data_IF_273030695515
#
_entry.id   IF_273030695515
#
_cell.length_a   1.000
_cell.length_b   1.000
_cell.length_c   1.000
_cell.angle_alpha   90.00
_cell.angle_beta   90.00
_cell.angle_gamma   90.00
#
_symmetry.space_group_name_H-M   'P 1'
#
loop_
_entity.id
_entity.type
_entity.pdbx_description
1 polymer ?
#
# COMPACT_ATOMS: atom_id res chain seq x y z
N UNK A 1 38.35 2.38 35.10
CA UNK A 1 37.66 1.72 33.96
C UNK A 1 38.07 2.18 32.44
N UNK A 2 38.76 2.19 31.70
CA UNK A 2 39.40 2.65 30.45
C UNK A 2 38.11 1.75 29.17
N UNK A 3 36.95 2.74 29.05
CA UNK A 3 36.51 2.30 27.82
C UNK A 3 37.15 2.39 26.42
N UNK A 4 37.29 1.09 25.63
CA UNK A 4 38.01 1.10 24.95
C UNK A 4 37.06 1.10 23.57
N UNK A 5 37.14 2.27 23.10
CA UNK A 5 36.23 2.61 22.32
C UNK A 5 36.81 1.64 20.64
N UNK A 6 36.07 1.12 20.59
CA UNK A 6 36.77 0.04 19.18
C UNK A 6 35.83 0.77 18.20
N UNK A 7 37.05 1.39 16.99
CA UNK A 7 36.27 2.06 15.82
C UNK A 7 36.08 1.05 14.72
N UNK A 8 35.13 1.41 14.30
CA UNK A 8 34.17 0.75 13.19
C UNK A 8 35.24 0.63 12.29
N UNK A 9 35.09 -0.13 11.26
CA UNK A 9 36.35 -0.18 9.82
C UNK A 9 35.60 0.22 9.20
N UNK A 10 35.11 1.52 9.05
CA UNK A 10 34.66 2.61 8.13
C UNK A 10 35.62 3.68 8.90
N UNK A 11 35.76 4.06 9.93
CA UNK A 11 36.49 4.95 10.48
C UNK A 11 38.07 4.96 10.28
N UNK A 12 38.68 3.34 10.29
CA UNK A 12 39.95 3.51 9.84
C UNK A 12 39.98 3.71 8.30
N UNK A 13 39.50 3.76 7.79
CA UNK A 13 39.86 4.18 6.10
C UNK A 13 40.06 5.06 5.95
N UNK A 14 40.20 6.81 6.20
CA UNK A 14 40.40 8.03 6.80
C UNK A 14 41.91 8.09 7.12
N UNK A 15 42.17 7.43 8.22
CA UNK A 15 43.14 7.26 9.07
C UNK A 15 44.12 6.52 8.28
N UNK A 16 44.30 5.51 7.55
CA UNK A 16 44.78 4.55 6.91
C UNK A 16 45.36 5.51 5.41
N UNK A 17 44.50 5.95 4.90
CA UNK A 17 44.78 6.29 3.28
C UNK A 17 45.86 8.27 3.78
N UNK A 18 45.46 9.06 5.18
CA UNK A 18 46.12 9.69 5.43
C UNK A 18 47.95 9.60 5.99
N UNK A 19 48.00 8.25 6.71
CA UNK A 19 49.55 7.35 6.81
C UNK A 19 49.83 7.17 5.63
N UNK A 20 49.53 6.52 4.51
CA UNK A 20 49.59 6.58 2.92
C UNK A 20 50.38 7.28 2.64
N UNK A 21 49.45 8.92 2.14
CA UNK A 21 49.84 10.01 2.13
C UNK A 21 50.85 11.08 2.39
N UNK A 22 51.43 10.39 3.87
CA UNK A 22 52.26 11.18 4.27
C UNK A 22 53.40 10.12 4.30
N UNK A 23 53.65 8.77 3.61
CA UNK A 23 54.38 7.96 3.72
C UNK A 23 54.96 8.63 2.37
N UNK A 24 53.80 8.23 1.14
CA UNK A 24 54.10 9.06 0.04
C UNK A 24 55.13 9.98 -0.50
N UNK A 25 54.46 11.03 0.50
CA UNK A 25 55.22 12.37 0.58
C UNK A 25 56.91 12.39 0.85
N UNK A 26 57.11 11.85 1.94
CA UNK A 26 58.05 11.29 2.88
C UNK A 26 59.29 10.58 1.52
N UNK A 27 58.57 9.73 1.04
CA UNK A 27 59.27 8.90 0.20
C UNK A 27 59.69 9.87 -1.48
N UNK A 28 58.95 10.42 -1.91
CA UNK A 28 59.16 11.26 -3.02
C UNK A 28 60.06 12.40 -2.51
N UNK A 29 60.22 13.08 -1.30
CA UNK A 29 61.06 13.83 -0.77
C UNK A 29 62.36 13.24 -0.60
N UNK A 30 62.25 11.69 -0.22
CA UNK A 30 63.72 11.45 -0.08
C UNK A 30 64.14 11.15 -1.43
N UNK A 31 63.33 10.04 -2.16
CA UNK A 31 63.98 10.34 -3.96
C UNK A 31 64.51 11.38 -4.24
N UNK A 32 63.52 12.56 -3.98
CA UNK A 32 64.48 13.75 -4.63
C UNK A 32 66.00 14.37 -4.29
N UNK A 33 66.00 14.15 -2.72
CA UNK A 33 67.07 14.19 -1.95
C UNK A 33 68.10 13.38 -2.49
N UNK A 34 67.50 12.33 -2.81
CA UNK A 34 68.69 11.09 -3.10
C UNK A 34 69.01 10.75 -4.83
N UNK A 35 68.15 11.87 -5.48
CA UNK A 35 68.50 12.19 -6.86
C UNK A 35 69.83 13.62 -7.14
N UNK A 36 69.62 14.23 -5.63
CA UNK A 36 70.14 15.59 -6.23
C UNK A 36 71.79 14.83 -5.50
N UNK A 37 71.95 14.00 -4.00
CA UNK A 37 73.09 13.59 -3.58
C UNK A 37 74.14 12.84 -4.37
N UNK A 38 73.54 12.23 -4.83
CA UNK A 38 74.58 11.31 -6.41
C UNK A 38 75.57 12.39 -6.92
N UNK A 39 75.01 13.43 -7.55
CA UNK A 39 75.80 14.40 -8.29
C UNK A 39 76.40 15.45 -7.64
N UNK A 40 76.15 15.22 -6.37
CA UNK A 40 77.25 16.06 -5.54
C UNK A 40 78.08 15.32 -5.19
N UNK A 41 77.74 14.29 -4.65
CA UNK A 41 78.74 13.08 -3.87
C UNK A 41 79.93 12.42 -5.36
N UNK A 42 79.10 12.56 -7.02
CA UNK A 42 80.40 12.23 -7.49
C UNK A 42 81.58 13.27 -8.01
N UNK A 43 80.86 14.77 -7.36
CA UNK A 43 82.07 15.85 -7.52
C UNK A 43 82.65 15.62 -6.29
N UNK A 44 82.51 15.08 -5.19
CA UNK A 44 83.33 14.78 -3.80
C UNK A 44 84.07 13.69 -3.65
N UNK A 45 83.32 12.79 -4.09
CA UNK A 45 84.21 11.54 -4.27
C UNK A 45 84.71 10.94 -5.57
N UNK A 46 85.73 11.50 -6.25
CA UNK A 46 86.58 10.93 -7.22
C UNK A 46 87.99 10.56 -6.26
N UNK A 47 87.28 9.44 -5.49
CA UNK A 47 88.22 8.48 -4.95
C UNK A 47 87.87 7.55 -4.01
N UNK A 48 86.91 7.16 -4.07
CA UNK A 48 86.23 6.27 -2.91
C UNK A 48 85.27 5.46 -3.53
N UNK A 49 85.61 4.31 -4.61
CA UNK A 49 84.63 2.78 -4.38
C UNK A 49 83.75 2.86 -5.00
N UNK A 50 83.64 1.85 -6.10
CA UNK A 50 82.50 1.85 -6.92
C UNK A 50 81.50 0.53 -6.05
N UNK A 51 81.60 0.47 -5.26
CA UNK A 51 80.78 -0.33 -3.97
C UNK A 51 79.58 0.46 -3.30
N UNK A 52 79.98 1.82 -3.04
CA UNK A 52 79.02 2.02 -2.22
C UNK A 52 77.99 2.88 -3.70
N UNK A 53 78.47 3.53 -4.61
CA UNK A 53 77.53 3.96 -5.70
C UNK A 53 76.85 2.81 -6.28
N UNK A 54 77.37 1.36 -6.00
CA UNK A 54 76.12 0.15 -6.51
C UNK A 54 75.17 -0.01 -5.39
N UNK A 55 75.30 0.34 -4.04
CA UNK A 55 74.58 0.38 -2.50
C UNK A 55 73.68 1.05 -2.93
N UNK A 56 74.30 2.56 -2.89
CA UNK A 56 73.02 3.11 -3.52
C UNK A 56 72.16 3.17 -4.61
N UNK A 57 72.35 2.59 -5.15
CA UNK A 57 71.25 2.53 -6.59
C UNK A 57 70.51 1.13 -5.89
N UNK A 58 71.27 0.47 -5.80
CA UNK A 58 70.04 -0.81 -5.20
C UNK A 58 69.13 -0.21 -4.19
N UNK A 59 69.54 0.65 -3.48
CA UNK A 59 68.87 1.54 -2.14
C UNK A 59 67.62 2.37 -2.93
N UNK A 60 67.85 2.94 -3.87
CA UNK A 60 66.88 3.57 -5.00
C UNK A 60 65.87 2.91 -5.73
N UNK A 61 66.48 1.28 -6.45
CA UNK A 61 65.56 0.42 -6.99
C UNK A 61 65.03 -0.04 -6.23
N UNK A 62 64.72 -0.43 -5.06
CA UNK A 62 64.39 -1.04 -3.82
C UNK A 62 62.98 -0.35 -3.40
N UNK A 63 63.60 1.19 -3.50
CA UNK A 63 62.32 2.04 -2.93
C UNK A 63 61.56 2.65 -3.84
N UNK A 64 62.14 2.57 -5.50
CA UNK A 64 61.28 2.73 -6.35
C UNK A 64 60.11 1.49 -6.46
N UNK A 65 61.13 -0.15 -6.10
CA UNK A 65 59.93 -1.08 -6.05
C UNK A 65 59.04 -0.57 -5.21
N UNK A 66 59.39 -0.10 -4.13
CA UNK A 66 58.40 -0.22 -2.52
C UNK A 66 57.21 0.68 -3.22
N UNK A 67 57.42 1.99 -3.88
CA UNK A 67 56.81 3.27 -4.21
C UNK A 67 55.51 2.45 -5.54
N UNK A 68 56.05 1.83 -6.45
CA UNK A 68 54.94 1.28 -7.38
C UNK A 68 54.29 0.15 -6.74
N UNK A 69 54.48 -0.48 -5.80
CA UNK A 69 53.73 -1.36 -5.18
C UNK A 69 52.65 -0.72 -4.03
N UNK A 70 52.66 0.43 -3.16
CA UNK A 70 52.07 1.26 -3.11
C UNK A 70 51.28 1.93 -3.43
N UNK A 71 51.11 2.77 -4.87
CA UNK A 71 50.30 2.98 -6.01
C UNK A 71 49.15 2.02 -6.46
N UNK A 72 50.49 0.81 -6.60
CA UNK A 72 49.14 -0.34 -7.07
C UNK A 72 48.32 -0.59 -5.95
N UNK A 73 48.42 -0.63 -4.61
CA UNK A 73 47.78 -0.68 -3.63
C UNK A 73 46.47 0.40 -3.21
N UNK A 74 47.23 1.55 -3.36
CA UNK A 74 46.25 2.76 -3.29
C UNK A 74 44.89 2.80 -4.45
N UNK A 75 45.63 2.24 -5.66
CA UNK A 75 44.23 2.00 -6.42
C UNK A 75 43.59 0.85 -6.12
N UNK A 76 44.02 -0.39 -5.96
CA UNK A 76 43.14 -1.40 -5.54
C UNK A 76 42.46 -0.54 -4.06
N UNK A 77 42.48 0.00 -2.88
CA UNK A 77 41.51 0.28 -2.41
C UNK A 77 40.44 1.54 -2.83
N UNK A 78 40.84 2.56 -3.75
CA UNK A 78 40.16 3.18 -4.43
C UNK A 78 39.26 2.47 -4.94
N UNK A 79 39.07 1.42 -5.93
CA UNK A 79 38.87 0.56 -6.50
C UNK A 79 37.36 -0.27 -5.50
N UNK A 80 37.65 -0.55 -4.65
CA UNK A 80 37.21 -1.25 -3.36
C UNK A 80 36.55 0.05 -3.03
N UNK A 81 36.72 1.08 -2.39
CA UNK A 81 35.92 2.17 -1.54
C UNK A 81 34.87 2.55 -2.85
N UNK A 82 34.88 2.49 -4.04
CA UNK A 82 33.96 2.96 -4.98
C UNK A 82 32.89 2.13 -4.98
N UNK A 83 33.10 0.79 -4.95
CA UNK A 83 32.29 -0.30 -5.49
C UNK A 83 31.70 -0.55 -3.89
N UNK A 84 32.06 -0.06 -2.94
CA UNK A 84 31.26 -0.34 -1.82
C UNK A 84 30.15 0.84 -1.63
N UNK A 85 30.70 2.16 -1.97
CA UNK A 85 29.78 2.95 -2.02
C UNK A 85 28.07 3.13 -2.83
N UNK A 86 28.82 2.33 -3.69
CA UNK A 86 28.15 1.98 -5.12
C UNK A 86 26.88 0.81 -4.48
N UNK A 87 27.43 0.03 -3.86
CA UNK A 87 27.12 -1.25 -3.12
C UNK A 87 25.84 -0.10 -1.93
N UNK A 88 26.00 0.84 -1.49
CA UNK A 88 25.53 1.64 0.00
C UNK A 88 24.59 2.25 -0.84
N UNK A 89 24.39 2.77 -1.73
CA UNK A 89 23.60 3.46 -2.57
C UNK A 89 22.51 2.41 -2.93
N UNK A 90 22.85 1.43 -3.73
CA UNK A 90 21.78 0.55 -4.15
C UNK A 90 21.43 0.05 -3.13
N UNK A 91 21.41 -0.26 -1.62
CA UNK A 91 21.04 -0.82 -0.54
C UNK A 91 20.36 -0.06 -0.03
N UNK A 92 21.18 1.68 -0.16
CA UNK A 92 19.84 2.22 0.33
C UNK A 92 18.47 2.98 -0.43
N UNK A 93 18.43 2.59 -1.74
CA UNK A 93 17.41 2.48 -2.69
C UNK A 93 16.38 1.18 -2.53
N UNK A 94 17.15 0.17 -2.33
CA UNK A 94 16.27 -1.27 -2.15
C UNK A 94 15.52 -1.18 -0.51
N UNK A 95 16.24 -0.35 0.41
CA UNK A 95 15.36 0.15 1.43
C UNK A 95 14.28 1.18 1.30
N UNK A 96 14.50 2.12 0.93
CA UNK A 96 13.72 2.85 0.12
C UNK A 96 11.79 2.21 -0.40
N UNK A 97 12.49 1.50 -1.23
CA UNK A 97 11.23 0.46 -2.35
C UNK A 97 10.50 -0.67 -1.15
N UNK A 98 11.30 -1.15 -0.22
CA UNK A 98 10.60 -2.24 0.88
C UNK A 98 9.93 -1.33 1.69
N UNK A 99 10.34 0.21 2.29
CA UNK A 99 9.29 0.79 2.84
C UNK A 99 8.14 0.83 1.82
N UNK A 100 8.75 1.68 1.13
CA UNK A 100 6.82 2.02 0.67
C UNK A 100 6.10 1.14 0.20
N UNK A 101 6.40 -0.25 -0.44
CA UNK A 101 6.20 -1.35 -0.67
C UNK A 101 5.41 -1.82 0.99
N UNK A 102 6.30 -1.93 2.17
CA UNK A 102 5.31 -1.80 3.44
C UNK A 102 4.42 -1.24 4.01
N UNK A 103 4.42 0.21 3.25
CA UNK A 103 2.97 1.05 3.82
C UNK A 103 2.17 0.78 2.58
N UNK A 104 2.09 0.78 1.47
CA UNK A 104 1.02 -0.06 0.81
C UNK A 104 0.51 -1.31 1.38
N UNK A 105 0.87 -2.49 1.83
CA UNK A 105 0.67 -3.98 1.71
C UNK A 105 -0.31 -3.69 3.52
N UNK A 106 0.57 -2.43 4.03
CA UNK A 106 -0.34 -2.25 5.26
C UNK A 106 -1.81 -1.23 5.27
N UNK A 107 -1.74 -0.43 4.08
CA UNK A 107 -3.07 0.17 3.99
C UNK A 107 -4.04 -0.86 3.04
N UNK A 108 -3.70 -1.72 2.20
CA UNK A 108 -4.48 -2.87 1.64
C UNK A 108 -5.09 -3.98 3.02
N UNK A 109 -4.32 -4.10 3.84
CA UNK A 109 -4.72 -5.08 5.30
C UNK A 109 -5.37 -4.08 5.77
N UNK A 110 -5.41 -3.32 5.74
CA UNK A 110 -6.39 -2.22 6.75
C UNK A 110 -7.68 -1.86 6.21
N UNK A 111 -8.00 -2.04 4.65
CA UNK A 111 -8.80 -1.86 3.59
C UNK A 111 -9.49 -3.40 3.96
N UNK A 112 -8.97 -4.66 3.79
CA UNK A 112 -9.23 -6.12 3.93
C UNK A 112 -9.86 -6.58 4.93
N UNK A 113 -9.33 -5.74 6.11
CA UNK A 113 -9.72 -6.22 7.81
C UNK A 113 -10.91 -5.65 7.62
N UNK A 114 -11.52 -4.25 7.26
CA UNK A 114 -12.77 -3.33 7.65
C UNK A 114 -13.65 -4.11 6.59
N UNK A 115 -13.43 -4.61 5.26
CA UNK A 115 -14.11 -5.24 4.36
C UNK A 115 -14.75 -6.73 5.00
N UNK A 116 -13.68 -7.24 5.33
CA UNK A 116 -14.39 -8.71 5.97
C UNK A 116 -15.01 -8.56 7.77
N UNK A 117 -15.03 -7.54 8.73
CA UNK A 117 -15.33 -6.76 9.66
C UNK A 117 -16.94 -6.63 8.92
N UNK A 118 -17.12 -5.78 8.38
CA UNK A 118 -18.55 -5.63 7.36
C UNK A 118 -19.04 -6.77 6.58
N UNK A 119 -18.44 -7.49 6.36
CA UNK A 119 -19.18 -9.20 5.88
C UNK A 119 -19.63 -10.10 6.94
N UNK A 120 -18.37 -10.23 8.07
CA UNK A 120 -19.10 -10.86 8.98
C UNK A 120 -20.26 -9.98 9.81
N UNK A 121 -20.50 -8.81 10.11
CA UNK A 121 -21.68 -8.22 10.92
C UNK A 121 -22.55 -8.45 9.68
N UNK A 122 -22.93 -8.10 8.77
CA UNK A 122 -23.41 -8.64 7.43
C UNK A 122 -24.21 -9.99 7.70
N UNK A 123 -22.98 -11.16 7.38
CA UNK A 123 -23.48 -12.72 7.54
C UNK A 123 -24.05 -12.84 8.89
N UNK A 124 -23.91 -12.17 10.42
CA UNK A 124 -24.53 -12.13 11.56
C UNK A 124 -26.15 -11.57 11.59
N UNK A 125 -26.31 -10.29 10.68
CA UNK A 125 -27.51 -10.16 10.60
C UNK A 125 -28.46 -10.34 9.74
N UNK A 126 -28.39 -11.48 8.84
CA UNK A 126 -28.64 -11.90 7.61
C UNK A 126 -29.88 -13.18 8.79
N UNK A 127 -30.95 -12.23 8.39
CA UNK A 127 -32.20 -12.79 8.54
C UNK A 127 -32.59 -14.11 7.88
N UNK A 128 -33.31 -15.32 7.87
CA UNK A 128 -33.59 -16.25 7.08
C UNK A 128 -35.35 -15.92 6.91
N UNK A 129 -35.43 -15.62 5.80
CA UNK A 129 -37.10 -15.56 5.40
C UNK A 129 -37.39 -17.09 4.62
N UNK A 130 -38.07 -17.67 5.08
CA UNK A 130 -38.12 -18.87 4.51
C UNK A 130 -39.57 -18.59 2.82
N UNK A 131 -39.51 -19.71 2.02
CA UNK A 131 -40.43 -19.29 1.05
C UNK A 131 -41.89 -19.50 1.03
N UNK A 132 -42.26 -20.43 2.15
CA UNK A 132 -43.47 -20.68 2.98
C UNK A 132 -43.62 -19.15 3.22
N UNK A 133 -43.45 -18.57 4.18
CA UNK A 133 -43.52 -17.08 5.11
C UNK A 133 -43.17 -16.24 4.03
N UNK A 134 -42.87 -16.23 2.98
CA UNK A 134 -43.00 -15.05 1.94
C UNK A 134 -44.54 -14.25 1.41
N UNK A 135 -45.26 -15.54 1.19
CA UNK A 135 -46.90 -15.16 0.91
C UNK A 135 -46.91 -14.21 1.82
N UNK A 136 -47.86 -15.46 2.88
CA UNK A 136 -47.42 -14.70 4.32
C UNK A 136 -46.99 -13.05 4.81
N UNK A 137 -45.84 -13.34 4.98
CA UNK A 137 -45.18 -11.95 5.15
C UNK A 137 -45.85 -10.83 4.13
N UNK A 138 -45.54 -10.89 2.79
CA UNK A 138 -45.94 -9.89 1.67
C UNK A 138 -47.16 -9.57 2.36
N UNK A 139 -48.44 -10.59 2.69
CA UNK A 139 -49.96 -10.16 2.93
C UNK A 139 -49.83 -9.39 3.93
N UNK A 140 -48.94 -9.17 5.11
CA UNK A 140 -48.56 -8.04 6.12
C UNK A 140 -48.62 -6.52 5.64
N UNK A 141 -47.82 -6.83 4.41
CA UNK A 141 -47.85 -5.21 3.82
C UNK A 141 -48.58 -4.91 2.81
N UNK A 142 -50.18 -4.73 3.20
CA UNK A 142 -50.96 -4.32 2.09
C UNK A 142 -50.24 -2.45 1.38
N UNK A 143 -49.75 -2.84 0.31
CA UNK A 143 -49.56 -1.96 -0.99
C UNK A 143 -48.41 -2.16 -1.24
N UNK A 144 -47.16 -2.94 -0.65
CA UNK A 144 -45.90 -3.08 -0.64
C UNK A 144 -46.15 -4.57 -1.50
N UNK A 145 -46.98 -5.45 -1.39
CA UNK A 145 -46.93 -7.06 -1.13
C UNK A 145 -45.79 -7.08 -2.57
N UNK A 146 -46.14 -6.39 -3.73
CA UNK A 146 -46.05 -6.59 -5.26
C UNK A 146 -43.80 -6.18 -5.07
N UNK A 147 -43.74 -5.18 -4.67
CA UNK A 147 -42.30 -4.87 -4.04
C UNK A 147 -41.66 -6.02 -3.67
N UNK A 148 -42.07 -6.72 -2.25
CA UNK A 148 -41.97 -7.69 -1.48
C UNK A 148 -41.42 -9.29 -2.48
N UNK A 149 -42.73 -9.60 -3.22
CA UNK A 149 -42.71 -10.88 -3.83
C UNK A 149 -42.06 -10.61 -5.09
N UNK A 150 -41.48 -9.15 -6.10
CA UNK A 150 -40.32 -9.05 -6.78
C UNK A 150 -39.37 -9.33 -6.02
N UNK A 151 -38.84 -8.73 -5.07
CA UNK A 151 -37.41 -8.98 -4.36
C UNK A 151 -37.04 -10.78 -4.05
N UNK A 152 -38.17 -10.88 -3.61
CA UNK A 152 -37.96 -12.37 -3.08
C UNK A 152 -37.74 -13.50 -4.57
N UNK A 153 -38.10 -12.87 -5.86
CA UNK A 153 -38.08 -13.82 -6.74
C UNK A 153 -36.34 -13.74 -7.20
N UNK A 154 -35.84 -12.39 -7.07
CA UNK A 154 -35.24 -12.10 -7.23
C UNK A 154 -33.50 -13.03 -6.79
N UNK A 155 -33.88 -12.90 -5.66
CA UNK A 155 -33.57 -13.59 -4.02
C UNK A 155 -33.16 -15.00 -4.68
N UNK A 156 -34.58 -16.01 -5.01
CA UNK A 156 -34.64 -17.51 -5.42
C UNK A 156 -33.59 -17.45 -6.90
N UNK A 157 -33.73 -16.26 -7.81
CA UNK A 157 -32.68 -16.26 -8.90
C UNK A 157 -31.19 -16.41 -8.38
N UNK A 158 -30.99 -16.15 -7.63
CA UNK A 158 -29.35 -15.87 -6.72
C UNK A 158 -28.73 -14.56 -7.93
N UNK A 159 -29.58 -13.93 -7.91
CA UNK A 159 -28.87 -12.51 -8.94
C UNK A 159 -27.33 -12.45 -8.12
N UNK A 160 -26.14 -12.30 -8.87
CA UNK A 160 -24.75 -11.78 -7.67
C UNK A 160 -24.75 -10.66 -8.14
N UNK A 161 -23.58 -10.46 -6.71
CA UNK A 161 -23.11 -8.96 -6.38
C UNK A 161 -22.14 -8.57 -7.82
N UNK A 162 -22.52 -7.39 -7.76
CA UNK A 162 -21.87 -6.78 -8.66
C UNK A 162 -21.39 -5.26 -8.67
N UNK A 163 -20.05 -4.42 -8.48
CA UNK A 163 -20.24 -3.42 -8.17
C UNK A 163 -20.81 -2.72 -9.32
N UNK A 164 -21.56 -1.37 -9.27
CA UNK A 164 -21.74 -0.58 -10.36
C UNK A 164 -22.85 -2.02 -12.02
N UNK A 165 -22.50 -2.94 -11.47
CA UNK A 165 -24.10 -3.56 -12.02
C UNK A 165 -25.38 -3.62 -12.35
N UNK A 166 -26.19 -3.70 -13.04
CA UNK A 166 -27.32 -2.45 -13.83
C UNK A 166 -28.78 -3.59 -13.87
N UNK A 167 -28.09 -4.69 -14.38
CA UNK A 167 -28.89 -5.96 -14.88
C UNK A 167 -28.99 -6.76 -13.98
N UNK A 168 -30.33 -7.97 -14.14
CA UNK A 168 -30.31 -9.16 -13.64
C UNK A 168 -29.32 -10.11 -14.47
N UNK A 169 -28.55 -10.10 -15.41
CA UNK A 169 -27.97 -10.24 -16.40
C UNK A 169 -26.43 -10.66 -15.57
N UNK A 170 -25.91 -9.40 -15.48
CA UNK A 170 -24.31 -8.67 -14.98
C UNK A 170 -24.69 -9.03 -13.14
N UNK A 171 -25.55 -8.71 -12.45
CA UNK A 171 -25.72 -8.49 -11.43
C UNK A 171 -25.81 -7.24 -10.92
N UNK A 172 -26.26 -6.80 -9.80
CA UNK A 172 -26.24 -5.42 -9.17
C UNK A 172 -25.38 -5.35 -8.06
N UNK A 173 -25.33 -4.15 -7.65
CA UNK A 173 -24.83 -3.61 -6.06
C UNK A 173 -25.85 -2.91 -5.36
N UNK A 174 -25.71 -2.49 -4.07
CA UNK A 174 -26.90 -2.08 -3.66
C UNK A 174 -27.65 -1.09 -3.63
N UNK A 175 -27.30 -0.07 -4.49
CA UNK A 175 -27.82 1.26 -5.03
C UNK A 175 -28.63 0.98 -5.95
N UNK A 176 -27.96 0.44 -6.70
CA UNK A 176 -28.60 -0.18 -8.58
C UNK A 176 -30.16 -0.99 -8.63
N UNK A 177 -29.53 -2.04 -6.98
CA UNK A 177 -30.95 -3.41 -6.75
C UNK A 177 -31.83 -2.10 -6.95
N UNK A 178 -31.85 -1.21 -5.60
CA UNK A 178 -32.86 -0.36 -5.41
C UNK A 178 -33.10 0.12 -6.51
N UNK A 179 -32.54 0.65 -6.94
CA UNK A 179 -33.09 1.89 -8.48
C UNK A 179 -33.86 0.53 -9.71
N UNK A 180 -33.32 -0.60 -9.90
CA UNK A 180 -33.93 -1.25 -10.35
C UNK A 180 -35.38 -1.79 -9.99
N UNK A 181 -35.53 -1.71 -8.57
CA UNK A 181 -36.78 -2.05 -8.54
C UNK A 181 -37.62 -0.91 -7.91
N UNK A 182 -37.11 0.10 -7.77
CA UNK A 182 -37.97 1.65 -8.06
C UNK A 182 -38.33 1.78 -9.62
N UNK A 183 -37.34 1.22 -10.83
CA UNK A 183 -38.00 1.43 -12.21
C UNK A 183 -39.54 0.47 -12.57
N UNK A 184 -39.06 -0.69 -12.03
CA UNK A 184 -40.49 -1.71 -12.13
C UNK A 184 -41.52 -1.39 -11.31
N UNK A 185 -41.39 -0.73 -10.48
CA UNK A 185 -42.81 -0.22 -10.03
C UNK A 185 -43.18 1.53 -9.86
N UNK A 186 -42.67 1.61 -11.10
CA UNK A 186 -43.13 3.30 -11.31
C UNK A 186 -42.98 4.31 -10.93
N UNK A 187 -41.72 4.08 -9.74
CA UNK A 187 -41.22 5.17 -9.09
C UNK A 187 -40.50 6.07 -9.69
N UNK A 188 -40.09 7.29 -8.78
CA UNK A 188 -39.71 8.50 -9.87
C UNK A 188 -38.04 7.96 -10.21
N UNK A 189 -38.00 8.25 -11.39
CA UNK A 189 -36.98 7.87 -12.57
C UNK A 189 -36.25 8.73 -11.78
N UNK A 190 -34.99 8.31 -11.18
CA UNK A 190 -33.55 9.01 -10.98
C UNK A 190 -32.38 8.03 -11.76
N UNK A 191 -31.83 8.64 -12.29
CA UNK A 191 -30.49 8.14 -13.10
C UNK A 191 -29.10 7.63 -11.93
N UNK A 192 -28.50 6.58 -12.46
CA UNK A 192 -27.12 6.26 -12.03
C UNK A 192 -26.42 6.64 -13.12
N UNK A 193 -25.32 6.85 -12.85
CA UNK A 193 -24.42 6.80 -14.05
C UNK A 193 -23.31 5.14 -13.84
N UNK A 194 -23.19 5.12 -15.17
CA UNK A 194 -22.27 3.35 -15.42
C UNK A 194 -20.94 3.84 -14.71
N UNK A 195 -20.38 2.91 -13.84
CA UNK A 195 -19.63 3.34 -13.17
C UNK A 195 -19.40 4.30 -12.16
N UNK A 196 -20.20 4.69 -11.31
CA UNK A 196 -19.83 5.64 -10.10
C UNK A 196 -19.67 4.20 -8.80
N UNK A 197 -19.25 5.07 -7.91
CA UNK A 197 -18.37 3.86 -6.82
C UNK A 197 -19.93 3.63 -6.25
N UNK A 198 -20.16 2.34 -5.51
CA UNK A 198 -21.35 2.39 -4.05
C UNK A 198 -21.73 3.62 -3.42
N UNK A 199 -20.57 4.04 -3.06
CA UNK A 199 -20.92 5.45 -2.24
C UNK A 199 -21.72 6.58 -2.76
N UNK A 200 -20.93 6.62 -4.30
CA UNK A 200 -21.68 8.28 -4.84
C UNK A 200 -23.64 7.89 -5.01
N UNK A 201 -23.33 6.54 -5.99
CA UNK A 201 -24.45 5.86 -6.47
C UNK A 201 -25.62 5.77 -4.96
N UNK A 202 -25.08 5.36 -3.99
CA UNK A 202 -26.10 5.42 -2.72
C UNK A 202 -26.41 7.05 -2.48
N UNK A 203 -25.17 7.82 -2.69
CA UNK A 203 -25.77 9.43 -1.94
C UNK A 203 -26.35 10.43 -3.13
N UNK A 204 -26.27 9.90 -4.13
CA UNK A 204 -27.41 10.30 -5.54
C UNK A 204 -28.39 9.60 -5.30
N UNK A 205 -29.16 8.72 -4.66
CA UNK A 205 -30.03 8.25 -4.17
C UNK A 205 -31.25 9.10 -3.22
N UNK A 206 -30.01 9.41 -2.11
CA UNK A 206 -29.96 9.72 -0.94
C UNK A 206 -30.77 11.48 -0.91
N UNK A 207 -29.80 11.77 -2.37
CA UNK A 207 -30.15 13.49 -2.31
C UNK A 207 -31.58 13.54 -3.04
N UNK A 208 -31.64 12.67 -4.07
CA UNK A 208 -33.03 13.29 -4.65
C UNK A 208 -34.23 12.74 -3.90
N UNK A 209 -34.01 11.51 -3.32
CA UNK A 209 -35.60 11.41 -2.44
C UNK A 209 -35.69 12.32 -1.18
N UNK A 210 -36.85 12.21 -0.94
CA UNK A 210 -37.43 13.04 0.22
C UNK A 210 -37.48 12.16 1.52
N UNK A 211 -36.42 13.47 2.67
CA UNK A 211 -36.01 12.91 3.97
C UNK A 211 -37.51 12.12 4.66
N UNK A 212 -37.25 11.38 5.59
CA UNK A 212 -38.13 11.25 6.29
C UNK A 212 -37.47 10.53 7.72
N UNK A 213 -38.50 10.68 8.81
CA UNK A 213 -37.65 9.98 10.60
C UNK A 213 -38.62 9.53 10.53
N UNK A 214 -39.47 8.76 9.93
CA UNK A 214 -40.90 7.63 10.39
C UNK A 214 -40.73 7.05 9.02
N UNK A 215 -39.63 5.94 8.81
CA UNK A 215 -39.76 5.36 7.38
C UNK A 215 -41.07 4.54 7.38
N UNK A 216 -41.76 4.30 6.54
CA UNK A 216 -42.53 2.83 6.31
C UNK A 216 -42.34 2.14 5.09
N UNK A 217 -42.69 0.74 4.88
CA UNK A 217 -42.62 -0.31 4.62
C UNK A 217 -42.54 0.41 2.71
N UNK A 218 -41.64 -0.08 2.27
CA UNK A 218 -41.04 0.31 0.83
C UNK A 218 -40.16 1.54 0.83
N UNK A 219 -40.32 2.48 1.85
CA UNK A 219 -39.19 3.57 2.04
C UNK A 219 -37.41 2.58 1.78
N UNK A 220 -36.60 3.55 1.60
CA UNK A 220 -35.22 3.17 1.84
C UNK A 220 -34.18 3.64 2.67
N UNK A 221 -33.87 2.79 3.48
CA UNK A 221 -32.95 3.10 4.63
C UNK A 221 -31.37 2.62 3.95
N UNK A 222 -30.35 3.75 4.23
CA UNK A 222 -28.88 4.26 4.01
C UNK A 222 -27.99 4.07 4.77
N UNK A 223 -27.10 2.96 4.64
CA UNK A 223 -26.35 2.65 5.51
C UNK A 223 -24.49 2.86 5.37
N UNK A 224 -23.65 3.04 6.64
CA UNK A 224 -22.03 3.16 5.70
C UNK A 224 -21.76 2.04 4.86
N UNK A 225 -21.01 2.70 4.11
CA UNK A 225 -20.37 1.84 2.93
C UNK A 225 -21.37 1.74 1.86
N UNK A 226 -21.94 2.97 1.41
CA UNK A 226 -23.24 3.10 0.46
C UNK A 226 -24.23 1.56 0.32
N UNK A 227 -24.64 1.06 1.48
CA UNK A 227 -25.61 0.17 1.35
C UNK A 227 -26.76 0.78 1.48
N UNK A 228 -28.13 0.69 0.15
CA UNK A 228 -29.42 1.52 0.14
C UNK A 228 -29.97 -0.29 0.36
N UNK A 229 -30.84 0.18 0.98
CA UNK A 229 -32.08 -0.76 1.27
C UNK A 229 -33.44 -0.66 1.19
N UNK A 230 -34.64 -1.29 1.00
CA UNK A 230 -35.96 -1.31 1.53
C UNK A 230 -35.95 -1.58 2.97
N UNK A 231 -36.81 -0.59 3.22
CA UNK A 231 -37.11 -0.48 4.72
C UNK A 231 -38.73 -1.57 4.91
N UNK A 232 -38.97 -2.04 6.07
CA UNK A 232 -40.20 -2.50 5.99
C UNK A 232 -40.69 -3.09 7.59
N UNK A 233 -41.43 -2.91 8.08
CA UNK A 233 -42.34 -2.50 9.31
C UNK A 233 -43.07 -3.63 9.66
N UNK A 234 -42.22 -4.46 10.01
CA UNK A 234 -43.03 -5.89 10.87
C UNK A 234 -43.46 -6.16 12.44
N UNK A 235 -44.33 -5.95 12.49
CA UNK A 235 -45.37 -5.88 13.88
C UNK A 235 -44.79 -7.11 15.08
N UNK A 236 -44.50 -8.25 14.66
CA UNK A 236 -44.05 -8.89 15.36
C UNK A 236 -42.43 -9.30 15.90
N UNK A 237 -41.82 -8.85 14.94
CA UNK A 237 -40.15 -9.08 14.77
C UNK A 237 -40.00 -8.20 14.77
N UNK A 238 -39.99 -7.04 14.63
CA UNK A 238 -39.79 -5.91 14.28
C UNK A 238 -39.04 -5.06 13.11
N UNK A 239 -38.67 -4.24 12.73
CA UNK A 239 -38.29 -4.21 11.87
C UNK A 239 -37.52 -4.52 10.95
N UNK A 240 -37.26 -4.57 9.70
CA UNK A 240 -35.89 -5.27 9.24
C UNK A 240 -35.76 -4.71 7.18
N UNK A 241 -34.76 -4.69 6.80
CA UNK A 241 -34.14 -4.15 5.66
C UNK A 241 -33.77 -5.37 4.82
N UNK A 242 -34.27 -4.91 3.09
CA UNK A 242 -34.03 -5.99 2.46
C UNK A 242 -32.90 -5.63 1.09
N UNK A 243 -32.50 -6.36 0.43
CA UNK A 243 -31.58 -5.58 -0.52
C UNK A 243 -30.37 -6.50 -1.20
N UNK A 244 -29.47 -5.59 -1.63
CA UNK A 244 -28.54 -6.89 -2.51
C UNK A 244 -27.45 -6.04 -1.60
N UNK A 245 -26.72 -7.71 -0.92
CA UNK A 245 -25.46 -7.08 -0.33
C UNK A 245 -24.87 -8.41 -0.97
N UNK A 246 -23.03 -8.27 -0.88
CA UNK A 246 -22.30 -9.03 -1.40
C UNK A 246 -22.44 -10.98 -1.27
N UNK A 247 -23.45 -11.20 -0.76
CA UNK A 247 -24.09 -12.64 0.04
C UNK A 247 -25.23 -12.53 -1.01
N UNK A 248 -25.48 -11.64 -2.11
CA UNK A 248 -26.97 -11.87 -2.71
C UNK A 248 -28.30 -11.27 -2.03
N UNK A 249 -29.36 -11.14 -2.49
CA UNK A 249 -30.14 -10.26 -1.85
C UNK A 249 -30.73 -10.77 -0.53
N UNK A 250 -30.85 -10.11 0.78
CA UNK A 250 -30.54 -10.63 1.55
C UNK A 250 -31.58 -9.65 2.70
N UNK A 251 -32.58 -10.61 3.55
CA UNK A 251 -33.19 -9.60 4.67
C UNK A 251 -32.17 -9.15 5.90
N UNK A 252 -31.96 -8.22 6.28
CA UNK A 252 -31.41 -8.03 7.40
C UNK A 252 -32.37 -7.20 8.69
N UNK A 253 -31.57 -7.23 9.70
CA UNK A 253 -32.50 -6.18 11.09
C UNK A 253 -32.16 -5.01 10.75
N UNK A 254 -33.05 -3.97 10.82
CA UNK A 254 -33.26 -2.53 10.60
C UNK A 254 -31.81 -2.17 11.19
N UNK A 255 -31.64 -2.87 12.42
CA UNK A 255 -30.14 -2.12 13.47
C UNK A 255 -28.83 -2.71 13.38
N UNK A 256 -29.15 -3.54 12.51
CA UNK A 256 -27.50 -4.40 11.87
C UNK A 256 -26.41 -3.06 11.82
N UNK A 257 -26.88 -2.04 11.27
CA UNK A 257 -25.42 -1.05 11.96
C UNK A 257 -26.52 0.20 11.81
N UNK A 258 -25.94 1.60 12.30
CA UNK A 258 -26.86 2.76 12.66
C UNK A 258 -27.27 3.36 11.07
N UNK A 259 -28.36 3.36 10.76
CA UNK A 259 -28.21 4.17 9.62
C UNK A 259 -28.18 5.39 9.18
N UNK A 260 -27.53 6.13 7.89
CA UNK A 260 -27.08 7.43 7.76
C UNK A 260 -28.52 8.23 7.54
N UNK A 261 -29.62 7.55 7.47
CA UNK A 261 -31.01 8.23 7.22
C UNK A 261 -31.93 7.38 6.58
N UNK A 262 -32.99 7.64 6.28
CA UNK A 262 -34.16 7.09 5.88
C UNK A 262 -34.81 8.38 4.50
N UNK A 263 -35.16 7.91 3.36
CA UNK A 263 -35.87 8.22 2.28
C UNK A 263 -37.14 8.11 1.92
N UNK A 264 -38.37 8.78 1.60
CA UNK A 264 -39.51 8.61 1.27
C UNK A 264 -39.27 7.88 -0.26
N UNK A 265 -40.02 6.76 -0.45
CA UNK A 265 -40.42 6.33 -1.97
C UNK A 265 -41.73 6.80 -2.08
N UNK A 266 -42.38 7.22 -3.35
CA UNK A 266 -43.43 7.85 -3.58
C UNK A 266 -44.04 6.48 -4.58
N UNK A 267 -44.79 5.59 -4.36
CA UNK A 267 -45.03 4.55 -4.93
C UNK A 267 -46.09 5.10 -5.96
N UNK A 268 -46.46 4.76 -7.29
CA UNK A 268 -47.31 5.09 -8.12
C UNK A 268 -48.28 3.84 -8.11
#
# INVERSE_FOLDING_TARGET
MKVSTSLTPGDQLPVLLERIQRREKSARSRAVLFSVLPVTLIFILIGHTASSVRNAQKEVDALKSEATTYTSQIDTLKKNADSYKNRSQSLQGDTENYKTQVTELQAQLAETQKALSEAVNLSRAVRPIDSASAKELASRFPGSESLLLDILDLRQRRIKWKTGGQSTQEGFDSPSFAMYMLRQKHAPAIELHAGESLSDASRTLYEKLPPTTQPKTGDLAFYPGGYTMFYFTEPRDGPFVLGMTPFGVAALKSDFAKPVGYRQVQWK
#
